data_IF_854598142269
#
_entry.id   IF_854598142269
#
_cell.length_a   1.000
_cell.length_b   1.000
_cell.length_c   1.000
_cell.angle_alpha   90.00
_cell.angle_beta   90.00
_cell.angle_gamma   90.00
#
_symmetry.space_group_name_H-M   'P 1'
#
loop_
_entity.id
_entity.type
_entity.pdbx_description
1 polymer ?
#
# COMPACT_ATOMS: atom_id res chain seq x y z
N UNK A 1 18.25 -3.50 14.86
CA UNK A 1 18.41 -3.95 13.49
C UNK A 1 18.25 -2.80 11.99
N UNK A 2 18.92 -2.73 11.36
CA UNK A 2 19.12 -1.62 10.79
C UNK A 2 18.05 -1.58 9.80
N UNK A 3 17.28 -0.26 9.21
CA UNK A 3 16.26 -0.40 8.12
C UNK A 3 17.27 -0.52 6.72
N UNK A 4 16.36 -1.52 6.44
CA UNK A 4 17.24 -2.00 4.55
C UNK A 4 16.52 -0.72 3.97
N UNK A 5 17.43 -0.32 3.36
CA UNK A 5 17.59 1.07 2.28
C UNK A 5 16.20 0.48 1.19
N UNK A 6 15.50 1.33 0.94
CA UNK A 6 14.06 1.30 -0.24
C UNK A 6 13.44 -0.26 -0.08
N UNK A 7 13.61 -0.60 1.34
CA UNK A 7 12.52 -1.72 1.36
C UNK A 7 11.22 -1.62 2.20
N UNK A 8 11.31 -0.38 3.05
CA UNK A 8 9.89 -0.41 3.78
C UNK A 8 9.61 1.35 3.46
N UNK A 9 8.24 1.80 3.63
CA UNK A 9 8.21 3.15 4.02
C UNK A 9 7.06 3.37 4.96
N UNK A 10 7.13 3.73 5.82
CA UNK A 10 5.44 3.63 7.24
C UNK A 10 5.26 4.73 7.24
N UNK A 11 3.95 4.54 7.59
CA UNK A 11 3.29 5.84 7.77
C UNK A 11 2.38 6.01 9.23
N UNK A 12 1.80 6.81 9.32
CA UNK A 12 1.08 7.04 10.48
C UNK A 12 0.26 8.19 10.30
N UNK A 13 -1.18 8.51 10.23
CA UNK A 13 -1.65 9.74 9.88
C UNK A 13 -1.36 10.84 11.52
N UNK A 14 -1.69 12.04 11.21
CA UNK A 14 -0.82 13.16 12.27
C UNK A 14 -2.22 13.61 12.69
N UNK A 15 -3.61 13.57 12.20
CA UNK A 15 -4.53 14.14 12.06
C UNK A 15 -5.82 13.34 10.93
N UNK A 16 -7.27 13.63 11.25
CA UNK A 16 -8.49 12.86 10.78
C UNK A 16 -8.93 11.52 10.96
N UNK A 17 -9.07 10.60 10.76
CA UNK A 17 -9.18 9.22 11.08
C UNK A 17 -8.06 8.64 11.15
N UNK A 18 -7.92 8.35 12.46
CA UNK A 18 -7.02 7.18 13.05
C UNK A 18 -6.51 6.01 12.17
N UNK A 19 -5.02 6.40 11.28
CA UNK A 19 -4.81 5.24 10.15
C UNK A 19 -3.25 5.08 10.68
N UNK A 20 -2.66 3.76 10.04
CA UNK A 20 -1.48 3.40 9.95
C UNK A 20 -1.31 2.56 9.28
N UNK A 21 0.36 2.71 8.68
CA UNK A 21 0.79 1.25 7.35
C UNK A 21 1.64 1.50 7.17
N UNK A 22 2.48 0.23 5.98
CA UNK A 22 3.37 0.04 5.60
C UNK A 22 3.35 -1.06 4.49
N UNK A 23 4.22 0.03 3.22
CA UNK A 23 4.50 -0.38 1.96
C UNK A 23 5.99 -1.27 2.38
N UNK A 24 6.09 -2.94 1.41
CA UNK A 24 7.10 -3.36 2.14
C UNK A 24 7.68 -3.61 0.40
N UNK A 25 9.00 -3.70 0.53
CA UNK A 25 9.18 -3.81 -1.53
C UNK A 25 10.52 -5.18 -0.79
N UNK A 26 9.94 -6.21 -1.98
CA UNK A 26 10.57 -7.49 -1.92
C UNK A 26 10.77 -7.79 -3.38
N UNK A 27 12.76 -7.34 -3.59
CA UNK A 27 13.31 -7.71 -5.06
C UNK A 27 12.93 -9.23 -5.31
N UNK A 28 12.21 -9.68 -6.66
CA UNK A 28 11.69 -10.63 -7.47
C UNK A 28 13.34 -10.68 -8.58
N UNK A 29 13.61 -9.64 -9.02
CA UNK A 29 14.59 -9.84 -10.32
C UNK A 29 15.22 -8.41 -10.53
N UNK A 30 16.11 -8.44 -10.96
CA UNK A 30 16.34 -6.84 -11.80
C UNK A 30 15.42 -6.22 -11.75
N UNK A 31 14.45 -6.11 -12.36
CA UNK A 31 13.61 -5.40 -13.03
C UNK A 31 12.27 -5.90 -12.51
N UNK A 32 12.19 -6.57 -11.49
CA UNK A 32 10.60 -6.73 -10.60
C UNK A 32 10.59 -6.97 -8.95
N UNK A 33 9.48 -6.62 -8.47
CA UNK A 33 9.15 -6.66 -7.03
C UNK A 33 7.72 -7.28 -6.74
N UNK A 34 7.95 -7.67 -5.41
CA UNK A 34 6.65 -7.77 -4.54
C UNK A 34 6.48 -6.35 -3.94
N UNK A 35 5.25 -6.13 -4.01
CA UNK A 35 5.03 -4.86 -3.09
C UNK A 35 4.11 -5.57 -2.27
N UNK A 36 4.29 -5.60 -0.87
CA UNK A 36 2.84 -5.80 0.05
C UNK A 36 2.61 -4.42 0.97
N UNK A 37 1.38 -4.15 1.06
CA UNK A 37 0.39 -2.98 1.86
C UNK A 37 -0.31 -3.68 2.90
N UNK A 38 0.36 -2.81 4.36
CA UNK A 38 -0.47 -3.64 5.45
C UNK A 38 -0.96 -2.06 6.12
N UNK A 39 -1.98 -2.14 6.13
CA UNK A 39 -3.06 -0.84 6.62
C UNK A 39 -3.81 -1.08 7.56
N UNK A 40 -3.97 -0.65 8.52
CA UNK A 40 -4.32 -0.47 9.87
C UNK A 40 -5.50 0.75 10.26
N UNK A 41 -6.38 0.90 10.95
CA UNK A 41 -7.50 2.25 10.75
C UNK A 41 -8.22 1.63 11.96
N UNK A 42 -9.06 2.94 12.74
CA UNK A 42 -10.12 2.65 13.74
C UNK A 42 -11.32 3.16 12.76
N UNK A 43 -12.21 2.28 13.44
CA UNK A 43 -13.64 2.77 12.57
C UNK A 43 -14.29 3.77 13.96
N UNK A 44 -14.85 4.96 13.45
CA UNK A 44 -15.48 5.98 14.84
C UNK A 44 -16.97 5.15 14.59
N UNK A 45 -17.55 5.07 16.14
CA UNK A 45 -18.43 4.67 16.72
C UNK A 45 -19.61 4.75 15.77
N UNK A 46 -19.92 6.10 15.11
CA UNK A 46 -21.26 6.32 14.09
C UNK A 46 -21.22 6.01 13.07
N UNK A 47 -20.32 4.74 12.93
CA UNK A 47 -20.01 3.94 11.42
C UNK A 47 -19.98 2.12 12.03
N UNK A 48 -20.13 2.12 13.06
CA UNK A 48 -19.96 0.59 13.45
C UNK A 48 -21.22 -0.02 13.05
N UNK A 49 -22.35 0.81 12.54
CA UNK A 49 -24.12 -0.08 12.02
C UNK A 49 -23.07 -0.55 10.70
N UNK A 50 -22.16 0.10 10.21
CA UNK A 50 -21.86 -0.19 8.59
C UNK A 50 -20.62 -0.84 8.34
N UNK A 51 -19.89 -1.55 9.64
CA UNK A 51 -18.49 -1.40 9.75
C UNK A 51 -18.00 -3.30 9.67
N UNK A 52 -19.18 -3.93 9.10
CA UNK A 52 -19.54 -5.32 8.53
C UNK A 52 -18.97 -4.75 6.73
N UNK A 53 -19.53 -3.98 6.29
CA UNK A 53 -19.14 -3.42 4.64
C UNK A 53 -17.86 -3.09 4.69
N UNK A 54 -17.51 -2.06 5.78
CA UNK A 54 -16.18 -1.49 5.38
C UNK A 54 -15.27 -2.06 4.71
N UNK A 55 -15.03 -3.46 5.68
CA UNK A 55 -13.65 -4.16 5.69
C UNK A 55 -13.53 -4.53 3.72
N UNK A 56 -14.74 -5.20 3.20
CA UNK A 56 -14.40 -6.04 1.85
C UNK A 56 -14.68 -4.92 0.99
N UNK A 57 -15.09 -3.33 1.45
CA UNK A 57 -15.08 -2.46 0.30
C UNK A 57 -13.51 -1.68 0.76
N UNK A 58 -13.14 -1.87 1.69
CA UNK A 58 -11.28 -0.93 1.75
C UNK A 58 -10.40 -2.08 1.25
N UNK A 59 -11.00 -3.41 1.22
CA UNK A 59 -9.61 -4.47 0.34
C UNK A 59 -9.45 -4.29 -1.07
N UNK A 60 -11.09 -4.35 -1.23
CA UNK A 60 -10.92 -3.91 -2.94
C UNK A 60 -10.79 -2.60 -3.06
N UNK A 61 -10.62 -1.64 -2.55
CA UNK A 61 -10.48 -0.27 -2.94
C UNK A 61 -8.65 -0.45 -2.93
N UNK A 62 -7.93 -0.80 -1.67
CA UNK A 62 -6.87 -1.13 -1.66
C UNK A 62 -5.89 -2.00 -3.01
N UNK A 63 -7.11 -2.96 -3.06
CA UNK A 63 -6.39 -3.52 -4.52
C UNK A 63 -6.33 -3.32 -5.97
N UNK A 64 -7.40 -2.60 -5.62
CA UNK A 64 -7.69 -1.96 -6.96
C UNK A 64 -6.59 -0.61 -7.11
N UNK A 65 -5.87 0.08 -6.19
CA UNK A 65 -5.15 0.97 -6.39
C UNK A 65 -3.53 0.56 -6.17
N UNK A 66 -3.56 -0.90 -5.78
CA UNK A 66 -2.14 -1.65 -6.25
C UNK A 66 -1.86 -2.24 -7.65
N UNK A 67 -3.18 -2.37 -8.02
CA UNK A 67 -3.00 -3.02 -9.83
C UNK A 67 -3.32 -1.81 -10.29
N UNK A 68 -3.58 -0.73 -10.08
CA UNK A 68 -3.04 0.65 -11.25
C UNK A 68 -2.19 1.14 -10.95
N UNK A 69 -1.23 0.87 -9.26
CA UNK A 69 -0.15 1.10 -9.31
C UNK A 69 0.86 0.52 -10.17
N UNK A 70 0.52 -1.23 -10.20
CA UNK A 70 1.22 -2.06 -11.02
C UNK A 70 1.51 -1.88 -12.08
N UNK A 71 0.19 -1.46 -12.89
CA UNK A 71 0.52 -0.77 -14.27
C UNK A 71 1.29 0.58 -14.41
N UNK A 72 1.10 1.52 -13.94
CA UNK A 72 1.95 2.46 -13.65
C UNK A 72 3.74 2.06 -13.61
N UNK A 73 3.74 1.59 -12.78
CA UNK A 73 5.23 1.45 -12.53
C UNK A 73 5.79 0.46 -13.73
N UNK A 74 4.84 -0.41 -14.22
CA UNK A 74 5.65 -1.20 -15.33
C UNK A 74 6.10 -0.37 -16.63
N UNK A 75 4.91 0.89 -17.05
CA UNK A 75 4.78 1.36 -17.69
C UNK A 75 5.98 2.84 -17.91
N UNK A 76 6.08 2.82 -16.40
CA UNK A 76 6.91 4.23 -16.20
C UNK A 76 8.73 3.41 -16.61
N UNK A 77 8.82 2.10 -16.03
CA UNK A 77 9.78 1.33 -16.28
C UNK A 77 10.20 0.71 -17.67
N UNK A 78 9.08 0.33 -18.44
CA UNK A 78 9.70 0.32 -20.12
C UNK A 78 10.23 1.64 -20.71
N UNK A 79 10.13 2.94 -19.75
CA UNK A 79 10.52 4.48 -20.52
C UNK A 79 11.46 4.76 -19.84
N UNK A 80 12.40 3.85 -19.12
CA UNK A 80 13.57 4.16 -18.59
C UNK A 80 14.99 3.29 -19.92
N UNK A 81 15.86 3.81 -19.61
CA UNK A 81 16.84 4.10 -20.49
C UNK A 81 17.55 2.96 -20.35
N UNK A 82 17.74 0.92 -19.89
CA UNK A 82 18.63 0.19 -19.55
C UNK A 82 20.07 1.11 -19.91
N UNK A 83 20.84 0.93 -18.92
CA UNK A 83 21.86 0.93 -18.99
C UNK A 83 22.81 0.15 -20.05
#
# INVERSE_FOLDING_TARGET
MTPTKNQKIHWRSLDGLPNRGAVRFFPKSSSSCRVQLTVAYEIPEILAPVASALRPFMEGLLQKGLERFATFARERYSKIPLP
#
